data_IF_136267137071
#
_entry.id   IF_136267137071
#
_cell.length_a   1.000
_cell.length_b   1.000
_cell.length_c   1.000
_cell.angle_alpha   90.00
_cell.angle_beta   90.00
_cell.angle_gamma   90.00
#
_symmetry.space_group_name_H-M   'P 1'
#
loop_
_entity.id
_entity.type
_entity.pdbx_description
1 polymer ?
#
# COMPACT_ATOMS: atom_id res chain seq x y z
N UNK A 1 17.23 0.43 -20.53
CA UNK A 1 16.72 0.51 -19.35
C UNK A 1 16.01 1.33 -19.25
N UNK A 2 14.30 0.49 -19.14
CA UNK A 2 13.06 1.59 -18.33
C UNK A 2 13.76 2.11 -17.46
N UNK A 3 13.55 3.55 -16.43
CA UNK A 3 13.74 3.86 -14.71
C UNK A 3 12.32 3.10 -14.39
N UNK A 4 12.55 2.54 -13.99
CA UNK A 4 11.09 1.51 -13.05
C UNK A 4 10.81 2.87 -12.24
N UNK A 5 9.34 2.90 -11.99
CA UNK A 5 9.02 3.97 -10.98
C UNK A 5 8.98 3.24 -9.39
N UNK A 6 9.93 3.89 -8.79
CA UNK A 6 10.43 3.28 -7.13
C UNK A 6 8.26 3.23 -6.62
N UNK A 7 8.91 2.87 -5.56
CA UNK A 7 7.65 2.42 -4.66
C UNK A 7 7.25 3.68 -3.50
N UNK A 8 6.01 4.46 -3.41
CA UNK A 8 5.70 5.66 -2.89
C UNK A 8 4.62 5.57 -2.31
N UNK A 9 5.55 5.54 -0.46
CA UNK A 9 4.25 5.18 0.28
C UNK A 9 3.60 6.29 0.84
N UNK A 10 3.86 7.17 0.63
CA UNK A 10 2.62 8.32 0.29
C UNK A 10 1.79 8.05 -0.01
N UNK A 11 1.80 7.78 -1.81
CA UNK A 11 0.77 7.66 -2.42
C UNK A 11 -0.23 6.37 -2.35
N UNK A 12 0.64 5.30 -1.99
CA UNK A 12 0.23 3.87 -0.99
C UNK A 12 -1.05 4.40 0.01
N UNK A 13 -0.55 5.91 0.66
CA UNK A 13 -1.14 5.79 2.01
C UNK A 13 -2.40 6.56 1.36
N UNK A 14 -2.01 7.44 0.57
CA UNK A 14 -3.72 8.25 -0.35
C UNK A 14 -4.36 7.45 -0.85
N UNK A 15 -4.06 5.60 -1.30
CA UNK A 15 -4.71 5.22 -1.99
C UNK A 15 -5.67 4.29 -1.14
N UNK A 16 -5.27 4.42 0.40
CA UNK A 16 -5.54 3.63 1.42
C UNK A 16 -6.52 4.79 2.03
N UNK A 17 -6.53 5.73 2.49
CA UNK A 17 -7.51 6.74 2.88
C UNK A 17 -8.52 6.95 1.81
N UNK A 18 -8.27 6.90 0.50
CA UNK A 18 -9.33 6.47 -0.48
C UNK A 18 -10.25 5.50 -0.33
N UNK A 19 -9.74 4.51 -0.13
CA UNK A 19 -10.26 3.38 0.18
C UNK A 19 -11.00 2.98 1.47
N UNK A 20 -10.56 3.71 2.32
CA UNK A 20 -11.42 3.50 3.43
C UNK A 20 -12.30 5.03 3.84
N UNK A 21 -12.16 5.54 2.60
CA UNK A 21 -13.27 6.73 2.89
C UNK A 21 -14.91 6.38 2.21
N UNK A 22 -14.12 5.13 0.97
CA UNK A 22 -15.29 4.71 0.18
C UNK A 22 -15.85 3.13 1.26
N UNK A 23 -15.13 2.84 2.24
CA UNK A 23 -15.36 1.74 2.84
C UNK A 23 -16.46 2.53 3.90
N UNK A 24 -16.10 3.77 4.56
CA UNK A 24 -17.02 4.15 5.05
C UNK A 24 -18.25 4.37 5.12
N UNK A 25 -18.42 5.21 3.73
CA UNK A 25 -19.34 5.22 2.68
C UNK A 25 -20.70 4.75 2.48
N UNK A 26 -20.19 3.22 2.46
CA UNK A 26 -20.94 2.11 2.40
C UNK A 26 -21.51 1.55 3.40
N UNK A 27 -20.61 1.48 4.14
CA UNK A 27 -20.64 0.90 5.68
C UNK A 27 -22.17 2.17 6.19
N UNK A 28 -21.91 3.40 6.16
CA UNK A 28 -23.08 4.58 6.50
C UNK A 28 -24.37 4.01 5.98
N UNK A 29 -24.31 4.16 4.95
CA UNK A 29 -25.41 3.55 3.60
C UNK A 29 -26.31 2.69 4.18
N UNK A 30 -25.56 1.08 4.34
CA UNK A 30 -26.05 0.36 5.18
C UNK A 30 -27.01 0.48 6.18
N UNK A 31 -26.95 1.49 7.47
CA UNK A 31 -27.18 2.10 8.51
C UNK A 31 -28.57 2.98 8.30
N UNK A 32 -28.46 3.31 6.63
CA UNK A 32 -29.51 4.10 6.58
C UNK A 32 -29.28 6.11 7.26
N UNK A 33 -27.80 5.78 6.93
CA UNK A 33 -27.38 7.63 8.44
C UNK A 33 -27.73 8.27 6.93
N UNK A 34 -28.14 9.86 7.70
CA UNK A 34 -28.69 10.76 7.14
C UNK A 34 -27.74 11.63 5.97
N UNK A 35 -27.34 11.92 4.73
CA UNK A 35 -26.90 11.88 3.77
C UNK A 35 -25.68 11.27 3.11
N UNK A 36 -26.34 9.74 3.42
CA UNK A 36 -25.53 8.92 2.56
C UNK A 36 -26.50 7.99 1.29
N UNK A 37 -26.16 7.40 0.20
CA UNK A 37 -26.77 6.89 -0.69
C UNK A 37 -27.54 5.60 0.38
N UNK A 38 -29.41 5.91 -0.34
CA UNK A 38 -30.16 4.59 0.57
C UNK A 38 -30.00 3.60 0.16
N UNK A 39 -29.44 3.20 -1.19
CA UNK A 39 -29.02 2.25 -1.90
C UNK A 39 -28.23 1.51 -2.23
N UNK A 40 -27.60 1.10 -1.64
CA UNK A 40 -26.03 0.06 -2.20
C UNK A 40 -26.50 -1.08 -2.69
N UNK A 41 -25.46 -1.85 -3.43
CA UNK A 41 -25.73 -3.35 -4.43
C UNK A 41 -24.98 -3.70 -3.13
N UNK A 42 -25.17 -5.46 -2.81
CA UNK A 42 -24.50 -6.11 -2.55
C UNK A 42 -22.64 -6.41 -2.75
N UNK A 43 -22.51 -6.42 -3.86
CA UNK A 43 -21.46 -7.01 -4.82
C UNK A 43 -20.60 -5.19 -4.57
N UNK A 44 -21.56 -3.49 -5.08
CA UNK A 44 -20.26 -2.71 -4.59
C UNK A 44 -19.99 -2.37 -2.97
N UNK A 45 -20.88 -2.96 -2.34
CA UNK A 45 -20.16 -2.80 -0.64
C UNK A 45 -18.88 -4.17 -0.14
N UNK A 46 -19.21 -5.64 -0.87
CA UNK A 46 -17.83 -6.41 -0.74
C UNK A 46 -16.81 -5.37 -1.32
N UNK A 47 -17.22 -4.89 -2.99
CA UNK A 47 -16.11 -4.26 -3.63
C UNK A 47 -15.42 -3.29 -2.27
N UNK A 48 -15.70 -2.75 -2.15
CA UNK A 48 -15.31 -1.21 -1.38
C UNK A 48 -14.40 -2.02 0.00
N UNK A 49 -15.46 -2.97 0.73
CA UNK A 49 -15.01 -3.38 1.81
C UNK A 49 -13.43 -4.04 1.84
N UNK A 50 -13.34 -5.03 0.54
CA UNK A 50 -11.86 -5.27 0.70
C UNK A 50 -11.07 -4.45 -0.47
N UNK A 51 -11.49 -3.75 -1.11
CA UNK A 51 -10.38 -2.76 -1.18
C UNK A 51 -9.90 -2.14 -0.63
N UNK A 52 -10.37 -1.69 1.11
CA UNK A 52 -9.84 -1.31 2.00
C UNK A 52 -8.71 -1.99 2.86
N UNK A 53 -9.28 -3.20 2.66
CA UNK A 53 -8.63 -4.33 3.57
C UNK A 53 -7.46 -4.25 2.49
N UNK A 54 -7.49 -4.93 1.12
CA UNK A 54 -6.15 -5.03 0.89
C UNK A 54 -5.67 -3.86 0.39
N UNK A 55 -5.99 -2.63 0.52
CA UNK A 55 -4.82 -1.11 0.68
C UNK A 55 -4.26 -1.35 2.22
N UNK A 56 -5.22 -2.00 3.03
CA UNK A 56 -4.70 -1.85 4.47
C UNK A 56 -3.45 -2.83 4.41
N UNK A 57 -3.50 -3.47 4.00
CA UNK A 57 -2.65 -4.92 4.24
C UNK A 57 -1.19 -4.33 3.34
N UNK A 58 -1.10 -4.17 2.08
CA UNK A 58 -0.28 -3.54 1.32
C UNK A 58 0.61 -1.90 2.11
N UNK A 59 -0.13 -0.89 2.42
CA UNK A 59 0.31 0.09 3.14
C UNK A 59 0.80 0.00 4.78
N UNK A 60 0.50 -1.17 5.47
CA UNK A 60 1.51 -1.99 6.74
C UNK A 60 2.44 -2.40 6.38
N UNK A 61 2.16 -3.65 5.18
CA UNK A 61 3.85 -4.09 5.39
C UNK A 61 4.77 -3.34 4.81
N UNK A 62 4.18 -2.30 3.67
CA UNK A 62 5.49 -1.63 3.27
C UNK A 62 6.21 -0.93 4.13
N UNK A 63 4.97 -0.21 4.84
CA UNK A 63 5.51 0.61 6.08
C UNK A 63 6.31 0.11 7.22
N UNK A 64 6.28 -0.95 7.81
CA UNK A 64 6.90 -2.20 8.35
C UNK A 64 7.64 -2.35 7.58
N UNK A 65 8.14 -2.65 6.46
CA UNK A 65 9.22 -2.95 5.88
C UNK A 65 10.37 -2.20 5.56
N UNK A 66 9.70 -0.87 5.32
CA UNK A 66 10.44 0.96 5.40
C UNK A 66 11.36 0.95 6.93
N UNK A 67 10.41 0.63 8.14
CA UNK A 67 10.99 0.60 9.07
C UNK A 67 11.75 -0.32 9.79
N UNK A 68 12.01 -1.93 9.37
CA UNK A 68 12.80 -2.31 9.50
C UNK A 68 13.85 -1.83 9.24
N UNK A 69 14.25 -1.99 7.84
CA UNK A 69 15.39 -1.57 6.84
C UNK A 69 15.71 -0.27 7.35
N UNK A 70 15.09 0.49 7.90
CA UNK A 70 15.60 1.71 8.46
C UNK A 70 16.50 1.25 10.44
N UNK A 71 15.77 0.90 11.09
CA UNK A 71 16.01 -0.04 11.97
C UNK A 71 17.42 -0.74 12.16
N UNK A 72 17.24 -1.43 10.69
CA UNK A 72 18.51 -2.15 10.68
C UNK A 72 19.62 -1.60 10.17
N UNK A 73 19.97 -0.47 9.50
CA UNK A 73 20.70 0.61 8.82
C UNK A 73 21.37 1.37 10.20
N UNK A 74 20.13 1.28 11.34
CA UNK A 74 20.96 2.40 12.61
C UNK A 74 21.28 1.14 13.68
N UNK A 75 21.29 -0.24 13.59
CA UNK A 75 21.44 -1.39 14.48
C UNK A 75 20.58 -1.84 15.04
N UNK A 76 19.07 -0.92 15.29
CA UNK A 76 18.12 -0.76 16.51
C UNK A 76 17.44 -2.54 16.45
N UNK A 77 18.06 -3.69 16.76
CA UNK A 77 17.75 -5.34 16.14
C UNK A 77 17.17 -5.53 17.62
N UNK A 78 16.79 -4.81 18.57
CA UNK A 78 16.62 -5.20 20.07
C UNK A 78 15.06 -5.52 19.91
N UNK A 79 14.08 -4.50 19.64
CA UNK A 79 12.55 -4.77 19.50
C UNK A 79 12.42 -6.17 18.73
N UNK A 80 12.91 -6.37 17.63
CA UNK A 80 12.80 -7.40 16.85
C UNK A 80 13.33 -8.84 17.55
N UNK A 81 14.48 -8.95 18.23
CA UNK A 81 14.70 -10.01 19.17
C UNK A 81 13.68 -9.87 20.29
N UNK A 82 13.44 -9.39 20.79
CA UNK A 82 12.35 -9.44 21.93
C UNK A 82 11.22 -9.83 21.69
N UNK A 83 10.84 -9.46 20.75
CA UNK A 83 9.52 -9.85 20.01
C UNK A 83 9.86 -11.30 19.32
N UNK A 84 10.53 -11.23 18.45
CA UNK A 84 10.76 -13.16 18.33
C UNK A 84 10.72 -13.98 19.22
N UNK A 85 11.49 -13.68 20.72
CA UNK A 85 11.75 -14.29 21.93
C UNK A 85 10.15 -14.71 22.22
N UNK A 86 9.17 -13.52 22.39
CA UNK A 86 7.79 -14.01 22.84
C UNK A 86 7.15 -15.12 22.42
N UNK A 87 7.27 -15.33 20.56
CA UNK A 87 6.49 -16.42 20.03
C UNK A 87 7.23 -17.50 19.89
N UNK A 88 8.77 -17.59 20.33
CA UNK A 88 9.38 -18.75 19.94
C UNK A 88 9.92 -19.45 21.09
N UNK A 89 9.45 -20.25 21.55
CA UNK A 89 9.13 -21.15 22.54
C UNK A 89 10.69 -21.84 22.55
N UNK A 90 11.22 -22.04 21.63
CA UNK A 90 12.80 -22.55 21.80
C UNK A 90 14.07 -21.41 21.56
N UNK A 91 14.62 -21.87 23.18
CA UNK A 91 15.93 -20.80 23.03
C UNK A 91 16.82 -21.79 22.05
N UNK A 92 16.85 -22.37 20.94
CA UNK A 92 17.45 -22.83 20.23
C UNK A 92 18.02 -22.08 19.17
N UNK A 93 16.40 -21.83 18.79
CA UNK A 93 16.29 -20.78 17.52
C UNK A 93 17.07 -19.37 17.67
N UNK A 94 17.80 -18.43 17.02
CA UNK A 94 18.59 -17.40 17.20
C UNK A 94 17.68 -16.61 15.83
N UNK A 95 17.44 -15.40 16.11
CA UNK A 95 17.13 -14.23 15.58
C UNK A 95 17.81 -14.48 14.48
N UNK A 96 16.84 -14.44 12.94
CA UNK A 96 18.01 -13.79 12.23
C UNK A 96 16.91 -12.76 11.17
N UNK A 97 17.69 -11.81 11.50
CA UNK A 97 17.32 -10.42 10.30
C UNK A 97 17.08 -10.62 9.01
N UNK A 98 17.30 -11.65 8.43
CA UNK A 98 17.02 -12.10 7.00
C UNK A 98 15.43 -12.72 6.98
N UNK A 99 16.06 -13.59 8.23
CA UNK A 99 14.11 -13.84 8.06
C UNK A 99 12.89 -13.26 8.23
N UNK A 100 12.83 -11.92 8.76
CA UNK A 100 11.92 -10.63 9.38
C UNK A 100 11.78 -10.46 7.98
N UNK A 101 12.85 -9.79 7.65
CA UNK A 101 12.53 -9.17 6.33
C UNK A 101 11.57 -10.31 5.11
N UNK A 102 12.05 -11.67 5.44
CA UNK A 102 11.25 -12.58 4.74
C UNK A 102 9.54 -13.20 4.91
N UNK A 103 9.79 -12.31 6.10
CA UNK A 103 8.57 -12.58 6.39
C UNK A 103 6.83 -12.24 5.78
N UNK A 104 7.47 -10.69 5.41
CA UNK A 104 6.34 -9.33 4.54
C UNK A 104 6.46 -10.84 3.22
N UNK A 105 6.99 -11.43 2.54
CA UNK A 105 6.86 -11.87 1.04
C UNK A 105 6.39 -13.44 1.32
N UNK A 106 6.70 -13.77 2.67
CA UNK A 106 6.36 -15.51 2.67
C UNK A 106 6.27 -15.80 4.13
N UNK A 107 5.20 -15.45 4.61
CA UNK A 107 4.89 -15.77 5.69
C UNK A 107 3.65 -17.40 6.16
N UNK A 108 2.90 -17.02 4.54
CA UNK A 108 2.18 -17.60 4.55
C UNK A 108 0.52 -17.64 5.24
N UNK A 109 0.76 -16.44 5.48
CA UNK A 109 -0.59 -15.52 6.30
C UNK A 109 -0.60 -14.90 5.11
N UNK A 110 -2.66 -14.61 5.33
CA UNK A 110 -3.22 -13.44 4.44
C UNK A 110 -2.56 -12.26 4.11
N UNK A 111 -1.85 -12.17 5.19
CA UNK A 111 -1.19 -10.25 5.64
C UNK A 111 0.21 -10.28 4.93
N UNK A 112 0.85 -11.39 4.42
CA UNK A 112 1.81 -10.81 3.77
C UNK A 112 1.69 -10.13 2.20
N UNK A 113 2.62 -9.64 1.66
CA UNK A 113 2.79 -9.09 -0.02
C UNK A 113 2.53 -10.19 -0.44
N UNK A 114 1.96 -10.30 -1.50
CA UNK A 114 1.31 -10.98 -2.86
C UNK A 114 2.27 -11.28 -3.52
N UNK A 115 2.94 -12.06 -4.31
CA UNK A 115 3.95 -12.08 -5.25
C UNK A 115 3.77 -11.14 -6.36
N UNK A 116 2.47 -11.01 -7.05
CA UNK A 116 1.72 -10.07 -7.65
C UNK A 116 0.95 -9.06 -7.62
N UNK A 117 1.26 -8.05 -7.79
CA UNK A 117 -0.41 -6.92 -7.79
C UNK A 117 -1.94 -6.79 -7.80
N UNK A 118 -1.67 -8.09 -9.22
CA UNK A 118 -3.01 -8.57 -9.37
C UNK A 118 -3.67 -9.51 -8.74
N UNK A 119 -3.36 -10.33 -7.47
CA UNK A 119 -3.53 -10.94 -6.55
C UNK A 119 -4.37 -9.49 -5.14
N UNK A 120 -4.35 -8.75 -5.47
CA UNK A 120 -4.98 -7.52 -4.82
C UNK A 120 -6.14 -6.95 -5.60
N UNK A 121 -6.96 -7.69 -6.60
CA UNK A 121 -8.10 -7.92 -7.49
C UNK A 121 -9.04 -6.38 -7.44
N UNK A 122 -9.31 -6.59 -6.41
CA UNK A 122 -10.15 -5.47 -6.11
C UNK A 122 -9.45 -3.97 -5.42
N UNK A 123 -8.38 -3.54 -5.27
CA UNK A 123 -7.42 -2.60 -5.54
C UNK A 123 -7.26 -2.18 -6.38
N UNK A 124 -6.52 -3.28 -7.42
CA UNK A 124 -6.62 -3.01 -8.70
C UNK A 124 -7.77 -2.43 -9.67
N UNK A 125 -8.37 -3.34 -9.29
CA UNK A 125 -10.15 -2.50 -9.80
C UNK A 125 -10.81 -1.29 -9.53
N UNK A 126 -10.13 -0.78 -8.22
CA UNK A 126 -10.66 0.25 -7.14
C UNK A 126 -9.52 1.30 -8.05
N UNK A 127 -8.04 1.15 -8.33
CA UNK A 127 -7.27 2.18 -8.86
C UNK A 127 -8.02 2.39 -9.97
N UNK A 128 -8.47 2.18 -10.54
CA UNK A 128 -9.09 2.28 -12.42
C UNK A 128 -10.34 3.17 -12.18
N UNK A 129 -11.03 3.51 -11.33
CA UNK A 129 -11.70 4.25 -11.29
C UNK A 129 -11.26 5.93 -11.62
N UNK A 130 -9.69 6.15 -11.03
CA UNK A 130 -9.13 7.16 -10.92
C UNK A 130 -8.82 7.23 -12.00
N UNK A 131 -8.39 6.60 -13.11
CA UNK A 131 -8.33 6.99 -14.44
C UNK A 131 -9.32 7.34 -15.14
N UNK A 132 -10.61 7.10 -15.05
CA UNK A 132 -11.99 7.57 -15.60
C UNK A 132 -12.25 8.93 -15.25
N UNK A 133 -11.55 9.06 -13.87
CA UNK A 133 -11.79 10.82 -13.20
C UNK A 133 -11.32 11.49 -14.61
N UNK A 134 -9.44 11.02 -14.33
CA UNK A 134 -8.82 11.52 -15.13
C UNK A 134 -8.94 11.89 -16.48
N UNK A 135 -9.45 10.93 -17.29
CA UNK A 135 -10.44 11.09 -18.76
C UNK A 135 -11.47 11.74 -18.49
N UNK A 136 -12.42 11.95 -17.54
CA UNK A 136 -13.40 13.08 -17.85
C UNK A 136 -12.71 14.74 -17.42
N UNK A 137 -11.64 14.38 -16.75
CA UNK A 137 -11.15 15.96 -16.36
C UNK A 137 -10.31 16.83 -17.87
N UNK A 138 -10.25 15.69 -18.30
CA UNK A 138 -8.83 15.76 -19.62
C UNK A 138 -9.62 16.00 -20.72
N UNK A 139 -11.39 15.38 -21.27
CA UNK A 139 -12.12 15.42 -22.22
C UNK A 139 -12.93 17.05 -21.90
N UNK A 140 -12.31 17.99 -20.73
CA UNK A 140 -12.85 19.28 -20.70
C UNK A 140 -13.87 19.82 -19.38
N UNK A 141 -13.42 19.42 -18.13
CA UNK A 141 -13.70 20.08 -17.11
C UNK A 141 -12.78 21.40 -16.66
N UNK A 142 -11.89 21.64 -17.59
CA UNK A 142 -11.75 23.19 -18.42
C UNK A 142 -12.33 24.14 -17.53
N UNK A 143 -14.09 24.35 -17.85
CA UNK A 143 -14.82 24.87 -18.44
C UNK A 143 -15.90 25.38 -16.91
N UNK A 144 -15.26 25.08 -15.55
CA UNK A 144 -16.24 25.45 -14.37
C UNK A 144 -15.14 25.92 -13.32
N UNK A 145 -14.49 26.04 -13.36
CA UNK A 145 -13.80 26.20 -12.04
C UNK A 145 -13.42 27.89 -11.71
N UNK A 146 -13.65 28.35 -12.76
CA UNK A 146 -14.10 30.37 -12.49
C UNK A 146 -15.27 30.77 -11.34
N UNK A 147 -16.39 29.94 -11.37
CA UNK A 147 -16.94 29.86 -10.61
C UNK A 147 -17.89 28.88 -9.84
N UNK A 148 -16.69 28.37 -9.62
CA UNK A 148 -16.66 27.05 -8.24
C UNK A 148 -16.78 28.01 -6.97
N UNK A 149 -18.02 27.28 -6.16
CA UNK A 149 -18.25 27.72 -4.64
C UNK A 149 -17.31 26.44 -4.03
N UNK A 150 -16.22 27.74 -2.38
CA UNK A 150 -15.56 27.00 -1.89
C UNK A 150 -15.77 25.42 -1.65
N UNK A 151 -16.95 24.74 -1.51
CA UNK A 151 -17.04 23.25 -0.84
C UNK A 151 -16.95 22.63 -2.43
N UNK A 152 -16.92 23.21 -3.35
CA UNK A 152 -17.01 22.48 -4.90
C UNK A 152 -15.04 22.49 -5.00
N UNK A 153 -14.65 23.81 -4.91
CA UNK A 153 -13.37 23.50 -5.13
C UNK A 153 -12.50 22.87 -4.63
N UNK A 154 -13.01 22.41 -3.25
CA UNK A 154 -12.18 21.37 -2.14
C UNK A 154 -12.43 20.10 -2.94
N UNK A 155 -13.25 19.75 -3.23
CA UNK A 155 -13.75 18.81 -4.53
C UNK A 155 -12.59 18.52 -5.13
N UNK A 156 -12.61 19.69 -6.45
CA UNK A 156 -12.05 19.50 -7.57
C UNK A 156 -10.70 19.61 -7.14
N UNK A 157 -10.29 19.75 -6.03
CA UNK A 157 -8.77 19.72 -5.56
C UNK A 157 -8.27 18.24 -5.24
N UNK A 158 -9.51 17.92 -4.51
CA UNK A 158 -9.06 16.33 -4.20
C UNK A 158 -9.01 15.66 -5.50
N UNK A 159 -10.33 15.95 -6.43
CA UNK A 159 -9.96 14.61 -8.24
C UNK A 159 -8.62 14.70 -8.74
N UNK A 160 -8.13 16.06 -8.53
CA UNK A 160 -7.02 16.44 -9.32
C UNK A 160 -5.55 15.44 -8.57
N UNK A 161 -5.74 15.61 -7.14
CA UNK A 161 -4.68 14.80 -6.09
C UNK A 161 -4.76 13.14 -6.64
N UNK A 162 -6.11 12.89 -6.85
CA UNK A 162 -6.20 11.36 -6.65
C UNK A 162 -6.11 11.03 -8.57
N UNK A 163 -5.25 12.12 -8.85
CA UNK A 163 -4.83 11.38 -10.42
C UNK A 163 -3.85 10.75 -10.49
N UNK A 164 -3.06 10.93 -9.42
CA UNK A 164 -1.50 9.97 -8.76
C UNK A 164 -1.58 8.97 -8.17
N UNK A 165 -2.67 8.76 -7.58
CA UNK A 165 -2.84 7.44 -7.26
C UNK A 165 -3.25 6.35 -8.18
N UNK A 166 -3.62 6.73 -9.56
CA UNK A 166 -3.62 5.88 -10.67
C UNK A 166 -2.75 4.77 -10.78
N UNK A 167 -1.38 5.83 -11.05
CA UNK A 167 -0.07 4.51 -11.34
C UNK A 167 0.80 4.17 -10.28
N UNK A 168 -0.02 4.37 -8.59
CA UNK A 168 1.03 4.20 -7.77
C UNK A 168 1.01 2.73 -7.79
N UNK A 169 0.40 1.96 -8.51
CA UNK A 169 1.38 0.39 -7.70
C UNK A 169 1.67 -0.13 -9.13
N UNK A 170 1.83 0.45 -10.06
CA UNK A 170 3.29 0.09 -11.45
C UNK A 170 3.76 0.20 -11.05
N UNK A 171 4.25 0.03 -10.03
CA UNK A 171 6.00 -0.16 -9.80
C UNK A 171 6.12 -1.60 -8.99
N UNK A 172 4.76 -2.17 -8.44
CA UNK A 172 4.89 -3.23 -7.41
C UNK A 172 5.62 -4.66 -7.94
N UNK A 173 5.03 -5.16 -8.42
CA UNK A 173 5.61 -6.52 -9.24
C UNK A 173 7.11 -6.47 -9.72
N UNK A 174 7.69 -5.35 -9.82
CA UNK A 174 9.25 -5.56 -9.68
C UNK A 174 9.85 -4.44 -8.27
N UNK A 175 9.44 -3.92 -7.54
CA UNK A 175 9.59 -3.64 -6.08
C UNK A 175 9.70 -4.83 -5.36
N UNK A 176 8.74 -6.32 -5.67
CA UNK A 176 8.46 -6.94 -4.94
C UNK A 176 9.39 -7.90 -5.19
N UNK A 177 9.94 -8.32 -6.69
CA UNK A 177 11.44 -9.15 -7.13
C UNK A 177 12.61 -8.45 -6.63
N UNK A 178 12.97 -7.26 -6.84
CA UNK A 178 14.11 -6.68 -6.52
C UNK A 178 14.49 -6.95 -4.92
N UNK A 179 13.24 -6.71 -4.01
CA UNK A 179 13.44 -7.10 -2.47
C UNK A 179 13.93 -8.27 -2.36
N UNK A 180 13.06 -9.52 -2.71
CA UNK A 180 13.56 -10.50 -2.82
C UNK A 180 15.03 -10.92 -3.32
N UNK A 181 15.40 -10.37 -4.28
CA UNK A 181 16.60 -10.66 -4.91
C UNK A 181 17.66 -10.03 -4.14
N UNK A 182 17.49 -9.08 -3.72
CA UNK A 182 18.14 -8.50 -2.64
C UNK A 182 18.34 -8.71 -1.26
N UNK A 183 17.55 -9.74 -0.71
CA UNK A 183 17.32 -10.29 0.71
C UNK A 183 17.81 -11.59 0.24
N UNK A 184 18.42 -12.62 -0.43
CA UNK A 184 18.90 -13.64 -1.06
C UNK A 184 20.19 -13.50 -1.27
N UNK A 185 21.04 -12.17 -2.31
CA UNK A 185 21.79 -11.65 -2.19
C UNK A 185 22.85 -11.49 -0.78
N UNK A 186 22.13 -10.89 -0.02
CA UNK A 186 23.00 -10.16 0.78
C UNK A 186 22.65 -11.08 2.32
N UNK A 187 22.22 -12.21 2.11
CA UNK A 187 21.63 -13.41 2.82
C UNK A 187 23.12 -13.95 2.92
N UNK A 188 23.31 -14.24 1.85
CA UNK A 188 24.63 -15.43 1.45
C UNK A 188 26.19 -14.65 1.70
N UNK A 189 26.04 -13.39 1.98
CA UNK A 189 27.58 -12.37 2.21
C UNK A 189 27.20 -11.76 3.81
N UNK A 190 26.27 -12.47 4.29
CA UNK A 190 25.76 -12.15 5.66
C UNK A 190 26.04 -10.36 6.03
N UNK A 191 25.44 -9.94 5.05
CA UNK A 191 25.45 -7.97 4.83
C UNK A 191 23.88 -7.28 4.90
N UNK A 192 23.28 -7.33 6.49
CA UNK A 192 21.78 -7.08 6.29
C UNK A 192 22.13 -5.76 6.52
N UNK A 193 22.98 -4.61 6.41
CA UNK A 193 23.39 -3.28 7.01
C UNK A 193 23.01 -3.01 5.17
N UNK A 194 23.89 -3.09 4.40
CA UNK A 194 23.75 -2.82 2.93
C UNK A 194 22.09 -3.54 1.87
N UNK A 195 21.82 -4.97 2.75
CA UNK A 195 20.55 -5.34 2.28
C UNK A 195 19.48 -4.49 1.95
N UNK A 196 19.42 -3.64 3.70
CA UNK A 196 18.57 -2.74 4.23
C UNK A 196 18.57 -1.41 3.11
N UNK A 197 19.97 -1.08 3.08
CA UNK A 197 20.05 0.54 2.51
C UNK A 197 19.50 0.25 1.29
N UNK A 198 19.56 -1.17 0.40
CA UNK A 198 19.13 -1.10 -1.40
C UNK A 198 18.05 -1.59 -0.81
N UNK A 199 17.15 -2.20 -0.20
CA UNK A 199 15.91 -2.11 -0.43
C UNK A 199 15.33 -0.73 0.01
N UNK A 200 15.91 0.27 1.09
CA UNK A 200 14.66 1.98 1.09
C UNK A 200 15.46 2.60 0.10
N UNK A 201 16.40 2.45 -1.15
CA UNK A 201 16.51 2.96 -2.27
C UNK A 201 15.77 2.43 -3.22
N UNK A 202 14.62 1.32 -2.88
CA UNK A 202 13.43 1.26 -4.06
C UNK A 202 12.20 1.70 -3.51
N UNK A 203 12.24 2.42 -2.29
CA UNK A 203 11.18 3.54 -1.77
C UNK A 203 11.31 4.49 -2.22
N UNK A 204 10.59 5.71 -2.67
CA UNK A 204 10.11 7.49 -2.36
C UNK A 204 9.10 7.99 -2.09
#
# INVERSE_FOLDING_TARGET
MKVMAPMNIKLIKELLDQAILEEDIVMNSCYNMPGYPSVIMAEEFVFFIKSAKQAQVLFDNLTELYKECSDFILGNFQPYIDEHKKWVDDESLVYNPFSELHYHFHSGLHTSLPETIEQYRELLAFTRKFADLRRRLDEGFDVLVSDISPDEGALAEREINSIYIEYCLDGYNNFYQQCRELIEIHRREDTIKACSESILMLFT
#
